data_IF_037142361067
#
_entry.id   IF_037142361067
#
_cell.length_a   1.000
_cell.length_b   1.000
_cell.length_c   1.000
_cell.angle_alpha   90.00
_cell.angle_beta   90.00
_cell.angle_gamma   90.00
#
_symmetry.space_group_name_H-M   'P 1'
#
loop_
_entity.id
_entity.type
_entity.pdbx_description
1 polymer ?
#
# COMPACT_ATOMS: atom_id res chain seq x y z
N UNK A 1 -12.66 -5.13 14.44
CA UNK A 1 -13.60 -4.16 14.91
C UNK A 1 -13.75 -3.79 13.45
N UNK A 2 -15.36 -2.96 13.24
CA UNK A 2 -15.63 -1.92 12.60
C UNK A 2 -16.49 -0.95 13.02
N UNK A 3 -16.34 0.57 13.29
CA UNK A 3 -16.69 1.37 13.83
C UNK A 3 -17.48 2.75 12.97
N UNK A 4 -18.27 3.12 13.04
CA UNK A 4 -18.93 4.36 12.43
C UNK A 4 -18.37 5.88 12.97
N UNK A 5 -17.93 7.12 12.26
CA UNK A 5 -17.19 7.88 12.31
C UNK A 5 -18.32 8.62 13.58
N UNK A 6 -19.24 8.77 13.78
CA UNK A 6 -20.06 9.39 14.71
C UNK A 6 -20.48 8.42 15.53
N UNK A 7 -19.62 7.08 15.88
CA UNK A 7 -20.02 6.06 16.68
C UNK A 7 -18.60 6.44 17.43
N UNK A 8 -17.53 6.84 16.70
CA UNK A 8 -15.88 7.05 17.60
C UNK A 8 -16.10 8.39 18.04
N UNK A 9 -16.73 9.29 17.72
CA UNK A 9 -16.82 10.56 18.55
C UNK A 9 -17.52 10.30 19.86
N UNK A 10 -18.61 9.46 20.35
CA UNK A 10 -18.83 9.41 20.94
C UNK A 10 -18.39 8.19 22.47
N UNK A 11 -17.56 7.36 21.29
CA UNK A 11 -16.55 6.28 22.35
C UNK A 11 -15.41 6.50 22.14
N UNK A 12 -14.77 7.47 21.92
CA UNK A 12 -13.28 7.72 21.96
C UNK A 12 -12.42 6.85 22.86
N UNK A 13 -13.04 6.54 24.00
CA UNK A 13 -12.53 5.63 25.59
C UNK A 13 -11.70 4.26 24.93
N UNK A 14 -12.74 3.93 23.62
CA UNK A 14 -12.46 2.69 22.93
C UNK A 14 -10.83 2.38 22.72
N UNK A 15 -9.81 3.59 22.33
CA UNK A 15 -9.00 3.19 21.86
C UNK A 15 -7.63 3.62 22.93
N UNK A 16 -7.97 3.38 24.54
CA UNK A 16 -7.57 3.19 25.31
C UNK A 16 -6.88 1.91 25.50
N UNK A 17 -7.37 0.88 25.83
CA UNK A 17 -7.69 -0.61 25.50
C UNK A 17 -7.23 -1.34 24.36
N UNK A 18 -6.71 -0.82 23.33
CA UNK A 18 -6.92 -1.52 21.76
C UNK A 18 -6.54 -2.89 22.12
N UNK A 19 -7.11 -3.70 21.92
CA UNK A 19 -6.53 -5.00 21.98
C UNK A 19 -6.29 -5.62 20.59
N UNK A 20 -7.31 -5.32 19.67
CA UNK A 20 -8.00 -5.44 18.28
C UNK A 20 -7.76 -4.37 17.19
N UNK A 21 -7.79 -4.46 16.04
CA UNK A 21 -7.68 -3.67 14.67
C UNK A 21 -9.01 -3.31 14.72
N UNK A 22 -9.07 -1.55 14.44
CA UNK A 22 -10.28 -1.04 14.35
C UNK A 22 -10.28 -0.48 12.43
N UNK A 23 -11.38 -0.20 12.15
CA UNK A 23 -11.83 0.19 10.32
C UNK A 23 -12.81 0.62 10.82
N UNK A 24 -12.23 2.51 10.73
CA UNK A 24 -13.13 3.31 10.57
C UNK A 24 -14.19 3.67 9.62
N UNK A 25 -14.76 3.60 9.21
CA UNK A 25 -15.81 3.43 8.24
C UNK A 25 -16.89 4.65 7.98
N UNK A 26 -17.01 5.72 7.12
CA UNK A 26 -18.51 6.35 6.61
C UNK A 26 -19.48 5.24 6.89
N UNK A 27 -20.54 5.36 7.47
CA UNK A 27 -21.83 4.92 7.46
C UNK A 27 -22.31 5.11 5.97
N UNK A 28 -22.65 5.88 5.70
CA UNK A 28 -23.06 6.88 4.92
C UNK A 28 -22.36 5.73 2.95
N UNK A 29 -21.32 6.33 3.10
CA UNK A 29 -20.93 5.97 1.88
C UNK A 29 -20.15 4.48 1.82
N UNK A 30 -20.63 4.15 3.10
CA UNK A 30 -19.28 2.59 3.19
C UNK A 30 -18.18 2.50 3.11
N UNK A 31 -17.80 3.39 2.85
CA UNK A 31 -15.85 3.67 2.59
C UNK A 31 -15.37 3.17 3.99
N UNK A 32 -13.97 2.98 3.77
CA UNK A 32 -13.47 2.73 4.97
C UNK A 32 -12.54 3.92 5.13
N UNK A 33 -12.54 4.46 5.79
CA UNK A 33 -11.44 5.98 5.54
C UNK A 33 -10.57 5.84 7.04
N UNK A 34 -10.46 4.98 7.70
CA UNK A 34 -9.16 4.57 8.33
C UNK A 34 -8.94 2.94 9.00
N UNK A 35 -7.83 2.84 9.18
CA UNK A 35 -7.57 1.64 10.05
C UNK A 35 -6.49 1.92 11.43
N UNK A 36 -6.83 1.57 12.48
CA UNK A 36 -6.10 1.93 13.72
C UNK A 36 -6.00 0.82 14.27
N UNK A 37 -4.44 0.49 14.82
CA UNK A 37 -4.00 -0.61 14.90
C UNK A 37 -3.28 -0.58 16.02
N UNK A 38 -3.37 -1.39 17.41
CA UNK A 38 -3.06 -1.62 18.68
C UNK A 38 -1.61 -1.32 18.30
N UNK A 39 -1.12 -0.56 19.99
CA UNK A 39 0.08 -0.47 20.18
C UNK A 39 0.93 -1.80 20.15
N UNK A 40 1.01 -2.79 20.54
CA UNK A 40 1.21 -4.03 20.79
C UNK A 40 1.47 -4.73 19.07
N UNK A 41 0.68 -4.54 18.33
CA UNK A 41 0.57 -4.79 17.01
C UNK A 41 1.76 -3.53 16.07
N UNK A 42 2.09 -2.67 16.17
CA UNK A 42 2.96 -2.13 15.97
C UNK A 42 4.10 -2.41 16.08
N UNK A 43 4.43 -2.55 17.66
CA UNK A 43 5.52 -2.93 18.29
C UNK A 43 6.53 -3.86 17.84
N UNK A 44 5.35 -4.96 17.12
CA UNK A 44 5.83 -6.48 16.77
C UNK A 44 5.80 -6.69 14.83
N UNK A 45 5.25 -5.86 14.08
CA UNK A 45 5.54 -5.73 12.98
C UNK A 45 5.95 -4.23 12.63
N UNK A 46 7.54 -4.28 12.24
CA UNK A 46 7.49 -2.80 11.48
C UNK A 46 6.72 -2.89 10.33
N UNK A 47 5.82 -2.42 9.99
CA UNK A 47 4.58 -2.39 9.13
C UNK A 47 5.97 -1.41 7.30
N UNK A 48 6.92 -0.61 8.06
CA UNK A 48 7.85 0.03 7.46
C UNK A 48 8.52 -0.94 6.34
N UNK A 49 9.20 -1.55 7.36
CA UNK A 49 9.98 -2.90 7.08
C UNK A 49 9.48 -3.85 5.77
N UNK A 50 8.00 -3.72 6.29
CA UNK A 50 7.07 -4.94 4.95
C UNK A 50 7.03 -3.83 3.81
N UNK A 51 6.08 -2.82 4.35
CA UNK A 51 6.34 -1.94 2.95
C UNK A 51 7.38 -1.27 1.74
N UNK A 52 8.36 -1.39 2.96
CA UNK A 52 9.54 -1.09 2.77
C UNK A 52 10.14 -2.22 1.65
N UNK A 53 10.49 -3.15 1.83
CA UNK A 53 10.51 -4.33 1.50
C UNK A 53 9.85 -4.65 -0.06
N UNK A 54 8.33 -5.16 -0.08
CA UNK A 54 7.43 -4.90 -0.96
C UNK A 54 7.95 -3.70 -2.15
N UNK A 55 8.76 -1.68 -1.65
CA UNK A 55 8.61 -1.00 -2.74
C UNK A 55 10.49 -1.22 -2.94
N UNK A 56 10.81 -2.17 -2.23
CA UNK A 56 12.54 -2.37 -3.15
C UNK A 56 12.46 -3.74 -3.92
N UNK A 57 11.41 -4.55 -3.56
CA UNK A 57 11.38 -5.68 -4.54
C UNK A 57 11.07 -5.48 -6.00
N UNK A 58 10.51 -4.55 -6.27
CA UNK A 58 10.38 -3.65 -7.48
C UNK A 58 11.80 -3.69 -7.86
N UNK A 59 12.45 -5.07 -8.15
CA UNK A 59 13.62 -4.68 -8.91
C UNK A 59 12.72 -3.97 -10.50
N UNK A 60 13.56 -3.04 -10.79
CA UNK A 60 13.28 -2.30 -11.90
C UNK A 60 14.00 -3.69 -12.84
N UNK A 61 12.87 -4.10 -13.65
CA UNK A 61 13.26 -4.84 -14.48
C UNK A 61 14.01 -4.66 -15.15
N UNK A 62 14.47 -4.08 -15.42
CA UNK A 62 15.90 -3.18 -16.71
C UNK A 62 16.14 -2.04 -15.96
N UNK A 63 17.65 -2.01 -15.08
CA UNK A 63 18.26 -1.26 -14.97
C UNK A 63 19.33 -0.03 -16.56
N UNK A 64 18.95 0.22 -17.29
CA UNK A 64 19.42 1.14 -18.24
C UNK A 64 20.78 2.14 -17.26
N UNK A 65 21.75 2.24 -18.31
CA UNK A 65 23.14 3.05 -18.17
C UNK A 65 22.38 4.40 -18.24
N UNK A 66 21.94 4.15 -19.44
CA UNK A 66 21.95 5.94 -20.20
C UNK A 66 20.03 5.36 -20.79
N UNK A 67 19.22 6.81 -21.03
CA UNK A 67 18.48 6.94 -21.41
C UNK A 67 18.30 6.70 -23.09
N UNK A 68 19.40 6.61 -23.71
CA UNK A 68 19.64 6.04 -24.84
C UNK A 68 19.35 4.21 -25.06
N UNK A 69 19.71 4.11 -24.19
CA UNK A 69 19.72 2.22 -24.32
C UNK A 69 18.35 2.02 -24.04
N UNK A 70 17.53 2.73 -23.20
CA UNK A 70 15.86 2.27 -23.04
C UNK A 70 15.53 2.60 -24.23
N UNK A 71 15.93 3.16 -25.14
CA UNK A 71 14.86 4.14 -26.03
C UNK A 71 14.89 2.90 -27.12
N UNK A 72 16.31 2.38 -27.33
CA UNK A 72 16.60 1.62 -27.98
C UNK A 72 16.11 0.17 -28.10
N UNK A 73 16.08 -0.39 -26.64
CA UNK A 73 15.13 -1.43 -26.87
C UNK A 73 13.60 -1.22 -26.87
N UNK A 74 13.12 -0.20 -26.32
CA UNK A 74 11.87 -0.03 -26.69
C UNK A 74 11.89 0.38 -28.31
N UNK A 75 12.03 0.55 -29.00
CA UNK A 75 12.07 0.32 -30.43
C UNK A 75 12.21 -0.71 -30.68
N UNK A 76 13.72 -1.40 -30.80
CA UNK A 76 13.78 -3.09 -31.11
C UNK A 76 12.57 -3.80 -30.75
N UNK A 77 12.01 -3.90 -29.43
CA UNK A 77 10.63 -4.66 -29.11
C UNK A 77 9.62 -4.21 -29.88
N UNK A 78 8.88 -3.13 -29.83
CA UNK A 78 8.30 -2.64 -31.29
C UNK A 78 8.14 -3.74 -32.39
N UNK A 79 9.29 -2.83 -33.02
CA UNK A 79 9.88 -3.59 -34.39
C UNK A 79 9.67 -5.15 -34.22
N UNK A 80 10.13 -5.41 -33.21
CA UNK A 80 10.27 -7.53 -33.21
C UNK A 80 8.26 -8.01 -33.49
N UNK A 81 7.54 -6.91 -32.45
CA UNK A 81 6.22 -7.18 -32.27
C UNK A 81 5.20 -6.91 -33.55
N UNK A 82 5.95 -5.52 -34.64
CA UNK A 82 5.08 -5.51 -35.69
C UNK A 82 6.02 -6.15 -37.10
N UNK A 83 6.57 -6.75 -36.63
CA UNK A 83 7.91 -7.04 -37.80
C UNK A 83 8.53 -8.64 -38.14
N UNK A 84 8.25 -8.90 -36.69
CA UNK A 84 8.75 -10.23 -36.28
C UNK A 84 7.61 -11.38 -36.35
N UNK A 85 7.87 -12.25 -37.33
CA UNK A 85 6.93 -13.61 -37.26
C UNK A 85 6.16 -13.89 -36.38
#
# INVERSE_FOLDING_TARGET
MTIGISELQKNISLFKNLDETVQIIDKKTKEVLALVLPKSQMETHSLTDTLGGILQTKDTAHSYESVHKMVEDAYEQEMREKYGN
#
